data_IF_230709117874
#
_entry.id   IF_230709117874
#
_cell.length_a   1.000
_cell.length_b   1.000
_cell.length_c   1.000
_cell.angle_alpha   90.00
_cell.angle_beta   90.00
_cell.angle_gamma   90.00
#
_symmetry.space_group_name_H-M   'P 1'
#
loop_
_entity.id
_entity.type
_entity.pdbx_description
1 polymer ?
#
# COMPACT_ATOMS: atom_id res chain seq x y z
N UNK A 1 34.16 -12.32 -6.53
CA UNK A 1 33.87 -11.10 -5.43
C UNK A 1 31.97 -10.82 -5.77
N UNK A 2 31.18 -10.85 -4.80
CA UNK A 2 29.76 -10.27 -5.51
C UNK A 2 29.94 -8.98 -5.37
N UNK A 3 29.51 -8.26 -6.39
CA UNK A 3 28.68 -7.00 -6.33
C UNK A 3 27.62 -6.71 -5.12
N UNK A 4 27.45 -6.03 -4.81
CA UNK A 4 26.57 -5.35 -3.41
C UNK A 4 25.75 -5.32 -4.73
N UNK A 5 24.27 -5.87 -4.02
CA UNK A 5 22.98 -5.35 -4.98
C UNK A 5 22.33 -3.43 -4.58
N UNK A 6 22.48 -3.05 -5.81
CA UNK A 6 21.88 -1.99 -5.97
C UNK A 6 20.88 -1.38 -5.27
N UNK A 7 21.15 -0.30 -4.32
CA UNK A 7 19.90 0.11 -3.53
C UNK A 7 18.66 0.30 -3.80
N UNK A 8 17.91 -0.41 -3.16
CA UNK A 8 16.42 -0.26 -3.86
C UNK A 8 15.69 0.11 -2.90
N UNK A 9 14.34 0.83 -3.33
CA UNK A 9 12.93 1.86 -2.40
C UNK A 9 12.17 1.54 -3.16
N UNK A 10 11.14 1.12 -2.05
CA UNK A 10 9.27 0.60 -2.39
C UNK A 10 8.91 1.80 -1.84
N UNK A 11 8.23 2.01 -2.81
CA UNK A 11 7.39 3.28 -2.68
C UNK A 11 6.02 3.04 -2.32
N UNK A 12 5.29 3.43 -1.63
CA UNK A 12 3.95 2.96 -1.28
C UNK A 12 3.04 4.28 -1.78
N UNK A 13 2.28 3.95 -3.01
CA UNK A 13 1.02 5.12 -3.28
C UNK A 13 -0.04 4.57 -3.13
N UNK A 14 -0.76 5.81 -2.33
CA UNK A 14 -2.06 5.90 -2.63
C UNK A 14 -2.83 6.99 -3.62
N UNK A 15 -3.52 6.82 -4.82
CA UNK A 15 -3.91 7.69 -5.35
C UNK A 15 -5.73 7.86 -4.71
N UNK A 16 -6.38 9.08 -4.87
CA UNK A 16 -7.52 9.66 -4.62
C UNK A 16 -7.68 11.16 -4.73
N UNK A 17 -8.92 11.04 -4.61
CA UNK A 17 -9.17 12.40 -5.66
C UNK A 17 -8.71 13.59 -5.30
N UNK A 18 -7.93 13.54 -3.89
CA UNK A 18 -7.34 15.08 -3.78
C UNK A 18 -5.75 15.02 -3.92
N UNK A 19 -5.45 14.18 -5.04
CA UNK A 19 -4.40 13.62 -5.19
C UNK A 19 -3.45 12.65 -4.96
N UNK A 20 -2.39 12.25 -4.38
CA UNK A 20 -1.53 11.42 -4.27
C UNK A 20 -0.52 11.35 -3.00
N UNK A 21 -0.76 10.15 -2.26
CA UNK A 21 0.24 10.26 -0.79
C UNK A 21 1.20 9.55 -1.24
N UNK A 22 2.61 9.44 -1.27
CA UNK A 22 3.55 8.61 -1.31
C UNK A 22 4.77 8.63 -0.29
N UNK A 23 5.06 7.18 0.45
CA UNK A 23 5.98 7.29 0.90
C UNK A 23 6.80 6.16 0.82
N UNK A 24 8.09 6.78 1.26
CA UNK A 24 9.43 5.87 0.65
C UNK A 24 9.18 4.76 1.56
N UNK A 25 10.25 3.86 1.59
CA UNK A 25 10.65 2.58 2.17
C UNK A 25 11.52 1.75 1.89
N UNK A 26 12.52 1.11 3.45
CA UNK A 26 13.47 -0.20 2.40
C UNK A 26 13.25 -0.83 1.93
N UNK A 27 11.91 -1.48 2.45
CA UNK A 27 11.36 -3.06 1.79
C UNK A 27 10.68 -2.90 1.52
N UNK A 28 9.80 -4.28 0.69
CA UNK A 28 8.15 -4.26 0.35
C UNK A 28 6.84 -4.02 1.68
N UNK A 29 7.73 -5.07 2.72
CA UNK A 29 6.91 -5.31 3.77
C UNK A 29 6.63 -4.14 4.32
N UNK A 30 7.60 -3.11 4.39
CA UNK A 30 7.04 -1.49 5.27
C UNK A 30 6.60 -0.91 4.02
N UNK A 31 6.52 -0.84 2.71
CA UNK A 31 5.55 -0.34 1.72
C UNK A 31 3.84 -0.61 2.04
N UNK A 32 3.95 -2.46 1.74
CA UNK A 32 2.73 -2.99 2.31
C UNK A 32 2.08 -2.16 3.87
N UNK A 33 2.89 -2.52 5.07
CA UNK A 33 2.46 -2.15 6.22
C UNK A 33 2.09 -0.45 6.40
N UNK A 34 2.38 0.48 5.35
CA UNK A 34 1.83 1.57 5.50
C UNK A 34 0.39 1.56 4.24
N UNK A 35 0.32 0.67 3.04
CA UNK A 35 -0.84 0.53 3.27
C UNK A 35 -1.93 -0.07 3.84
N UNK A 36 -1.96 -0.90 4.82
CA UNK A 36 -2.78 -1.31 5.71
C UNK A 36 -2.69 -0.61 6.48
N UNK A 37 -2.29 0.56 6.68
CA UNK A 37 -2.54 1.41 7.69
C UNK A 37 -3.69 2.56 7.28
N UNK A 38 -3.67 2.70 5.73
CA UNK A 38 -4.03 3.73 4.80
C UNK A 38 -5.40 3.27 4.99
N UNK A 39 -5.45 2.16 4.71
CA UNK A 39 -6.99 0.82 4.66
C UNK A 39 -7.68 1.23 5.62
N UNK A 40 -6.85 1.01 6.87
CA UNK A 40 -7.59 0.96 7.90
C UNK A 40 -7.77 2.20 8.76
N UNK A 41 -7.22 3.83 8.35
CA UNK A 41 -8.04 4.66 8.85
C UNK A 41 -9.41 5.39 7.43
N UNK A 42 -9.06 4.45 6.24
CA UNK A 42 -9.83 5.12 5.75
C UNK A 42 -11.19 4.14 5.21
N UNK A 43 -11.49 2.73 6.08
CA UNK A 43 -12.41 1.80 5.67
C UNK A 43 -14.07 2.43 6.07
N UNK A 44 -14.04 3.06 7.01
CA UNK A 44 -15.50 3.72 7.58
C UNK A 44 -15.12 4.58 6.56
N UNK A 45 -14.98 5.77 6.15
CA UNK A 45 -15.53 6.43 5.12
C UNK A 45 -16.30 6.04 3.88
N UNK A 46 -15.81 4.25 3.38
CA UNK A 46 -16.10 3.82 2.43
C UNK A 46 -17.28 2.34 2.83
N UNK A 47 -18.25 3.16 4.07
CA UNK A 47 -18.70 1.97 4.91
C UNK A 47 -18.46 0.65 4.79
N UNK A 48 -16.82 0.34 5.44
CA UNK A 48 -16.93 -1.13 5.30
C UNK A 48 -16.75 -1.07 7.09
N UNK A 49 -16.79 -2.44 7.78
CA UNK A 49 -16.61 -2.84 9.15
C UNK A 49 -15.31 -3.13 8.94
N UNK A 50 -14.69 -2.29 10.30
CA UNK A 50 -12.97 -2.49 10.46
C UNK A 50 -13.24 -3.59 11.52
N UNK A 51 -14.21 -4.45 11.95
CA UNK A 51 -14.27 -5.72 12.51
C UNK A 51 -13.93 -6.88 11.45
N UNK A 52 -14.32 -6.61 10.03
CA UNK A 52 -13.95 -7.68 9.05
C UNK A 52 -12.48 -7.45 8.97
N UNK A 53 -11.87 -6.04 8.98
CA UNK A 53 -10.50 -5.83 8.48
C UNK A 53 -9.34 -6.18 9.68
N UNK A 54 -10.16 -6.32 10.68
CA UNK A 54 -9.49 -6.95 12.13
C UNK A 54 -9.49 -7.87 12.35
N UNK A 55 -10.31 -8.69 11.47
CA UNK A 55 -10.40 -10.38 11.79
C UNK A 55 -9.35 -10.82 10.21
N UNK A 56 -9.00 -10.20 9.62
CA UNK A 56 -8.10 -10.49 8.43
C UNK A 56 -6.81 -11.06 8.63
N UNK A 57 -6.12 -11.91 8.27
CA UNK A 57 -4.75 -12.18 8.25
C UNK A 57 -3.99 -11.12 7.17
N UNK A 58 -2.81 -10.96 7.68
CA UNK A 58 -1.83 -10.37 6.87
C UNK A 58 -2.08 -10.07 5.32
N UNK A 59 -1.57 -11.38 5.13
CA UNK A 59 -1.73 -11.22 3.40
C UNK A 59 -3.32 -11.33 3.17
N UNK A 60 -4.37 -11.47 3.42
CA UNK A 60 -5.84 -10.97 2.78
C UNK A 60 -5.85 -9.44 3.12
N UNK A 61 -5.12 -8.82 4.53
CA UNK A 61 -5.08 -7.41 4.07
C UNK A 61 -4.41 -6.90 3.04
N UNK A 62 -3.42 -7.27 3.02
CA UNK A 62 -2.48 -6.86 1.83
C UNK A 62 -2.98 -7.41 0.04
N UNK A 63 -4.01 -8.43 -0.12
CA UNK A 63 -4.56 -8.46 -0.90
C UNK A 63 -5.79 -7.53 -1.30
N UNK A 64 -6.50 -7.06 -0.40
CA UNK A 64 -7.65 -5.87 -0.25
C UNK A 64 -6.91 -4.73 -0.64
N UNK A 65 -5.81 -4.30 -0.02
CA UNK A 65 -5.15 -3.05 -0.25
C UNK A 65 -4.81 -3.15 -1.88
N UNK A 66 -3.98 -3.99 -2.39
CA UNK A 66 -4.25 -4.05 -4.14
C UNK A 66 -5.54 -4.41 -4.33
N UNK A 67 -6.50 -4.62 -3.85
CA UNK A 67 -7.80 -4.61 -4.85
C UNK A 67 -8.40 -3.55 -4.31
N UNK A 68 -8.45 -2.39 -4.02
CA UNK A 68 -8.78 -1.43 -3.09
C UNK A 68 -9.49 -0.59 -4.18
N UNK A 69 -9.22 -0.45 -5.59
CA UNK A 69 -9.51 -0.10 -7.06
C UNK A 69 -11.39 -0.57 -7.18
N UNK A 70 -11.09 -1.99 -6.88
CA UNK A 70 -12.41 -2.66 -7.00
C UNK A 70 -13.48 -2.40 -5.65
N UNK A 71 -13.01 -1.87 -4.15
CA UNK A 71 -14.24 -1.72 -3.21
C UNK A 71 -14.25 0.29 -3.57
N UNK A 72 -13.32 0.92 -4.34
CA UNK A 72 -14.37 2.20 -3.76
C UNK A 72 -14.49 2.42 -5.81
N UNK A 73 -14.54 1.59 -6.54
CA UNK A 73 -15.84 1.67 -8.03
C UNK A 73 -14.72 2.95 -8.67
N UNK A 74 -13.24 2.38 -9.07
CA UNK A 74 -12.25 2.70 -9.48
C UNK A 74 -11.86 4.28 -9.10
N UNK A 75 -12.37 4.78 -7.89
CA UNK A 75 -12.09 5.74 -7.18
C UNK A 75 -10.56 6.20 -6.59
N UNK A 76 -10.41 5.04 -5.94
CA UNK A 76 -8.78 4.99 -5.64
C UNK A 76 -8.32 3.75 -5.77
N UNK A 77 -6.89 4.23 -5.66
CA UNK A 77 -5.82 2.86 -5.92
C UNK A 77 -4.76 2.86 -5.11
N UNK A 78 -4.18 2.08 -4.96
CA UNK A 78 -3.39 1.56 -3.66
C UNK A 78 -2.27 0.88 -4.35
N UNK A 79 -0.91 1.21 -4.63
CA UNK A 79 0.06 0.08 -5.54
C UNK A 79 1.54 0.75 -5.06
N UNK A 80 2.25 -0.22 -5.23
CA UNK A 80 3.90 -0.26 -4.51
C UNK A 80 4.51 -0.26 -5.61
N UNK A 81 5.59 1.14 -5.90
CA UNK A 81 6.62 0.49 -6.83
C UNK A 81 8.07 0.60 -6.45
N UNK A 82 8.64 -0.37 -6.88
CA UNK A 82 9.81 -0.67 -6.55
C UNK A 82 11.09 0.00 -7.45
N UNK A 83 11.88 0.97 -6.82
CA UNK A 83 12.78 2.04 -8.27
C UNK A 83 14.38 1.27 -7.44
N UNK A 84 15.55 1.68 -8.22
CA UNK A 84 16.17 1.29 -7.62
C UNK A 84 17.16 3.13 -7.82
N UNK A 85 17.98 3.19 -6.32
CA UNK A 85 18.01 4.52 -6.10
C UNK A 85 19.82 4.62 -7.26
N UNK A 86 19.70 5.59 -7.98
CA UNK A 86 20.81 5.47 -8.88
C UNK A 86 21.30 7.09 -8.30
N UNK A 87 22.55 6.98 -8.35
CA UNK A 87 23.41 8.50 -8.04
C UNK A 87 23.51 9.33 -9.52
#
# INVERSE_FOLDING_TARGET
>A
MTTPPEPTVCIAIYEHKHGEDMSVHRTIEGAEAELREIARENLDNWGEELDKWANMNIEEQDEFCRNWHDMTGMSEFMKIEVRTLQD
#
